data_IF_182137681961
#
_entry.id   IF_182137681961
#
_cell.length_a   1.000
_cell.length_b   1.000
_cell.length_c   1.000
_cell.angle_alpha   90.00
_cell.angle_beta   90.00
_cell.angle_gamma   90.00
#
_symmetry.space_group_name_H-M   'P 1'
#
loop_
_entity.id
_entity.type
_entity.pdbx_description
1 polymer ?
#
# COMPACT_ATOMS: atom_id res chain seq x y z
N UNK A 1 -6.59 -9.07 -29.93
CA UNK A 1 -7.87 -8.65 -29.44
C UNK A 1 -8.43 -7.41 -29.31
N UNK A 2 -9.13 -6.89 -29.70
CA UNK A 2 -10.16 -5.85 -30.14
C UNK A 2 -11.34 -5.80 -29.05
N UNK A 3 -11.07 -5.11 -28.50
CA UNK A 3 -12.25 -4.64 -26.65
C UNK A 3 -12.92 -3.65 -27.68
N UNK A 4 -14.14 -3.31 -27.50
CA UNK A 4 -15.04 -2.51 -27.57
C UNK A 4 -14.76 -1.12 -27.05
N UNK A 5 -15.04 0.20 -27.20
CA UNK A 5 -14.64 1.42 -26.35
C UNK A 5 -14.84 1.41 -25.19
N UNK A 6 -16.22 1.41 -24.90
CA UNK A 6 -16.55 1.12 -23.40
C UNK A 6 -15.94 0.48 -22.76
N UNK A 7 -15.27 -0.64 -22.92
CA UNK A 7 -14.10 -1.88 -22.07
C UNK A 7 -13.04 -0.64 -22.43
N UNK A 8 -12.67 -0.42 -23.26
CA UNK A 8 -11.41 0.14 -23.16
C UNK A 8 -11.02 1.71 -22.27
N UNK A 9 -12.38 2.10 -22.46
CA UNK A 9 -12.57 3.61 -21.17
C UNK A 9 -12.72 3.02 -19.87
N UNK A 10 -13.47 2.00 -19.70
CA UNK A 10 -13.61 1.24 -18.38
C UNK A 10 -12.09 0.49 -17.71
N UNK A 11 -11.54 -0.20 -18.87
CA UNK A 11 -10.51 -0.32 -17.83
C UNK A 11 -9.40 0.72 -17.65
N UNK A 12 -8.73 2.08 -18.69
CA UNK A 12 -8.34 2.78 -18.73
C UNK A 12 -8.36 3.57 -17.24
N UNK A 13 -9.56 3.60 -16.95
CA UNK A 13 -9.85 4.84 -15.54
C UNK A 13 -9.71 4.39 -14.57
N UNK A 14 -9.60 2.82 -14.58
CA UNK A 14 -8.78 1.97 -13.33
C UNK A 14 -7.56 2.11 -12.91
N UNK A 15 -7.04 2.97 -13.93
CA UNK A 15 -5.67 3.17 -13.96
C UNK A 15 -5.30 4.79 -13.75
N UNK A 16 -6.33 5.42 -13.91
CA UNK A 16 -5.98 7.02 -13.14
C UNK A 16 -6.35 6.85 -11.57
N UNK A 17 -5.19 7.50 -11.24
CA UNK A 17 -5.46 7.83 -9.74
C UNK A 17 -6.49 9.27 -9.48
N UNK A 18 -6.83 8.87 -8.36
CA UNK A 18 -7.99 10.13 -7.90
C UNK A 18 -6.69 11.08 -7.64
N UNK A 19 -7.76 12.90 -7.81
CA UNK A 19 -6.91 13.82 -7.64
C UNK A 19 -6.10 13.72 -5.75
N UNK A 20 -4.61 13.94 -5.90
CA UNK A 20 -4.00 13.77 -4.83
C UNK A 20 -3.25 12.67 -4.62
N UNK A 21 -3.37 11.37 -5.23
CA UNK A 21 -2.77 10.24 -5.35
C UNK A 21 -1.49 10.11 -6.82
N UNK A 22 -0.47 9.83 -5.85
CA UNK A 22 0.81 9.43 -6.54
C UNK A 22 1.11 8.09 -6.97
N UNK A 23 0.95 7.55 -8.22
CA UNK A 23 0.91 6.11 -8.88
C UNK A 23 2.49 5.91 -8.37
N UNK A 24 3.17 5.37 -7.31
CA UNK A 24 4.28 4.48 -7.25
C UNK A 24 4.63 3.70 -8.25
N UNK A 25 5.51 4.03 -9.16
CA UNK A 25 5.93 3.42 -10.38
C UNK A 25 7.47 2.68 -9.82
N UNK A 26 7.41 0.89 -9.67
CA UNK A 26 8.45 0.59 -9.45
C UNK A 26 8.83 0.18 -10.52
N UNK A 27 10.59 0.91 -10.66
CA UNK A 27 11.82 0.71 -12.03
C UNK A 27 12.89 -0.19 -11.29
N UNK A 28 13.67 -0.76 -12.47
CA UNK A 28 14.83 -1.32 -12.43
C UNK A 28 14.79 -3.01 -11.52
N UNK A 29 15.01 -3.32 -10.58
CA UNK A 29 15.00 -4.22 -10.06
C UNK A 29 13.38 -4.67 -9.19
N UNK A 30 12.74 -3.73 -9.29
CA UNK A 30 11.10 -3.73 -7.93
C UNK A 30 10.25 -3.76 -9.46
N UNK A 31 10.62 -3.33 -10.21
CA UNK A 31 9.56 -3.38 -11.28
C UNK A 31 8.93 -4.85 -11.87
N UNK A 32 7.23 -4.66 -11.61
CA UNK A 32 6.56 -6.24 -11.06
C UNK A 32 7.20 -7.32 -12.65
N UNK A 33 7.30 -7.06 -14.04
CA UNK A 33 7.50 -7.56 -14.78
C UNK A 33 8.85 -8.91 -14.41
N UNK A 34 9.95 -8.04 -13.95
CA UNK A 34 11.32 -8.82 -13.98
C UNK A 34 11.58 -8.86 -11.79
N UNK A 35 10.31 -8.48 -11.13
CA UNK A 35 11.02 -8.20 -9.48
C UNK A 35 11.12 -9.69 -9.18
N UNK A 36 10.85 -10.63 -9.51
CA UNK A 36 11.02 -11.92 -8.63
C UNK A 36 12.25 -12.37 -9.07
N UNK A 37 12.98 -12.32 -10.40
CA UNK A 37 14.19 -13.17 -11.33
C UNK A 37 15.20 -12.25 -10.32
N UNK A 38 14.72 -10.37 -10.33
CA UNK A 38 16.12 -9.88 -10.41
C UNK A 38 16.19 -9.55 -8.39
N UNK A 39 15.01 -9.77 -7.49
CA UNK A 39 15.02 -9.93 -5.91
C UNK A 39 15.85 -11.79 -6.01
N UNK A 40 15.30 -12.68 -6.46
CA UNK A 40 16.89 -13.43 -6.13
C UNK A 40 17.74 -13.61 -6.95
N UNK A 41 18.10 -13.08 -8.06
CA UNK A 41 19.61 -12.66 -8.48
C UNK A 41 20.62 -11.59 -6.86
N UNK A 42 19.74 -10.31 -6.71
CA UNK A 42 20.18 -9.91 -5.46
C UNK A 42 20.35 -10.06 -4.49
N UNK A 43 19.58 -11.37 -3.58
CA UNK A 43 19.72 -12.11 -2.72
C UNK A 43 21.25 -12.79 -2.57
N UNK A 44 21.39 -13.64 -3.64
CA UNK A 44 22.52 -14.60 -4.06
C UNK A 44 23.74 -13.76 -4.07
N UNK A 45 24.02 -12.26 -4.57
CA UNK A 45 25.28 -11.31 -4.47
C UNK A 45 25.46 -10.78 -3.06
N UNK A 46 24.56 -10.91 -2.33
CA UNK A 46 24.29 -10.57 -0.85
C UNK A 46 24.88 -11.69 -0.27
N UNK A 47 24.66 -13.14 -0.43
CA UNK A 47 24.89 -14.03 0.29
C UNK A 47 23.91 -14.00 1.65
N UNK A 48 22.24 -13.75 0.84
CA UNK A 48 21.15 -13.74 1.90
C UNK A 48 20.35 -14.83 1.15
N UNK A 49 20.19 -16.08 2.73
CA UNK A 49 19.38 -17.08 2.11
C UNK A 49 18.15 -16.63 1.77
N UNK A 50 17.42 -17.69 0.82
CA UNK A 50 15.88 -17.78 0.09
C UNK A 50 15.21 -17.21 1.26
N UNK A 51 14.42 -16.60 2.00
CA UNK A 51 13.80 -16.28 3.00
C UNK A 51 12.32 -17.33 3.02
N UNK A 52 12.81 -17.78 3.96
CA UNK A 52 11.64 -19.22 4.16
C UNK A 52 10.18 -18.20 4.39
N UNK A 53 9.21 -18.73 3.98
CA UNK A 53 7.81 -18.09 3.98
C UNK A 53 7.43 -18.45 5.58
N UNK A 54 7.75 -16.94 5.64
CA UNK A 54 7.53 -16.98 7.40
C UNK A 54 5.83 -17.62 7.47
N UNK A 55 5.49 -18.56 8.28
CA UNK A 55 3.91 -18.92 8.40
C UNK A 55 3.30 -17.43 8.82
N UNK A 56 2.24 -16.86 8.37
CA UNK A 56 1.83 -15.73 8.61
C UNK A 56 1.59 -15.27 10.21
N UNK A 57 2.67 -14.45 10.54
CA UNK A 57 2.42 -13.94 11.69
C UNK A 57 1.52 -12.32 11.36
N UNK A 58 0.43 -12.38 11.72
CA UNK A 58 -1.18 -11.71 11.59
C UNK A 58 0.04 -10.32 11.64
N UNK A 59 -0.11 -9.58 10.22
CA UNK A 59 0.79 -7.96 10.35
C UNK A 59 0.79 -7.50 11.60
N UNK A 60 1.50 -7.29 12.64
CA UNK A 60 1.91 -6.59 13.78
C UNK A 60 1.21 -4.95 12.80
N UNK A 61 0.55 -4.49 13.77
CA UNK A 61 0.25 -2.95 13.49
C UNK A 61 1.18 -2.58 13.19
N UNK A 62 1.20 -1.20 12.85
CA UNK A 62 2.66 -0.92 11.95
C UNK A 62 2.98 0.18 13.33
N UNK A 63 2.04 0.76 13.66
CA UNK A 63 2.16 1.65 15.12
C UNK A 63 2.74 0.84 15.91
N UNK A 64 2.56 -0.76 16.07
CA UNK A 64 3.66 -1.09 17.23
C UNK A 64 4.52 -1.36 16.93
N UNK A 65 5.33 -1.95 16.01
CA UNK A 65 5.95 -1.95 15.33
C UNK A 65 7.11 -0.63 15.09
N UNK A 66 6.47 0.61 14.84
CA UNK A 66 7.03 1.44 15.00
C UNK A 66 7.75 2.52 16.47
N UNK A 67 6.82 1.67 17.10
CA UNK A 67 7.16 2.08 19.08
C UNK A 67 8.16 1.27 19.47
N UNK A 68 8.07 -0.51 18.59
CA UNK A 68 9.47 -1.34 19.10
C UNK A 68 10.81 -0.70 18.72
N UNK A 69 10.71 -0.03 17.32
CA UNK A 69 12.28 0.20 16.82
C UNK A 69 12.54 1.38 17.17
N UNK A 70 11.69 2.75 17.25
CA UNK A 70 11.93 3.98 18.02
C UNK A 70 11.28 4.57 19.40
N UNK A 71 11.35 3.51 20.32
CA UNK A 71 10.96 3.94 21.58
C UNK A 71 9.68 4.70 21.76
N UNK A 72 8.79 5.23 20.67
CA UNK A 72 7.69 6.31 20.60
C UNK A 72 6.96 5.94 19.87
N UNK A 73 5.63 6.00 20.82
CA UNK A 73 4.49 5.52 20.63
C UNK A 73 3.80 6.62 19.51
N UNK A 74 3.06 5.92 18.23
CA UNK A 74 2.48 6.42 17.27
C UNK A 74 1.12 6.93 17.91
N UNK A 75 0.33 6.53 19.05
CA UNK A 75 -0.72 6.16 19.78
C UNK A 75 -0.75 7.63 20.82
N UNK A 76 0.56 8.21 20.77
CA UNK A 76 0.95 9.86 21.94
C UNK A 76 0.11 10.80 20.83
N UNK A 77 -0.21 11.69 21.66
CA UNK A 77 -0.73 13.28 21.13
C UNK A 77 0.40 13.97 20.96
N UNK A 78 0.72 14.36 19.54
CA UNK A 78 2.31 14.63 19.24
C UNK A 78 2.34 16.04 19.93
N UNK A 79 1.52 16.72 20.31
CA UNK A 79 0.99 18.57 20.65
C UNK A 79 1.59 18.20 22.90
N UNK A 80 0.74 17.32 23.33
CA UNK A 80 0.56 17.52 24.20
C UNK A 80 1.65 16.34 24.99
N UNK A 81 1.86 15.26 24.29
CA UNK A 81 2.62 13.74 24.70
C UNK A 81 2.65 12.66 25.73
N UNK A 82 0.91 13.54 26.41
CA UNK A 82 0.42 12.93 27.61
C UNK A 82 -0.94 11.80 27.05
N UNK A 83 -1.75 12.41 25.91
CA UNK A 83 -2.77 12.22 26.20
C UNK A 83 -2.87 10.76 24.85
N UNK A 84 -3.94 9.83 24.75
CA UNK A 84 -3.69 9.15 23.36
C UNK A 84 -4.88 9.49 22.29
N UNK A 85 -4.36 9.30 20.93
CA UNK A 85 -5.33 9.47 20.01
C UNK A 85 -6.35 8.00 19.75
N UNK A 86 -7.42 8.28 19.73
CA UNK A 86 -8.41 7.65 19.48
C UNK A 86 -8.80 7.52 18.08
N UNK A 87 -8.71 6.03 17.70
CA UNK A 87 -9.91 5.94 16.21
C UNK A 87 -10.82 6.43 16.28
N UNK A 88 -11.18 7.22 15.44
CA UNK A 88 -12.54 8.05 15.39
C UNK A 88 -13.70 7.18 14.52
N UNK A 89 -12.82 7.21 13.36
CA UNK A 89 -13.23 6.13 11.88
C UNK A 89 -12.09 5.68 11.53
N UNK A 90 -12.63 4.44 10.62
CA UNK A 90 -11.83 3.82 9.35
C UNK A 90 -12.14 4.13 8.17
N UNK A 91 -11.68 4.69 7.14
CA UNK A 91 -12.20 4.63 5.95
C UNK A 91 -11.55 2.99 5.54
N UNK A 92 -12.32 2.24 4.82
CA UNK A 92 -12.19 1.10 4.19
C UNK A 92 -11.16 1.49 2.48
N UNK A 93 -11.15 2.37 2.50
CA UNK A 93 -10.41 2.61 1.45
C UNK A 93 -11.41 2.06 0.12
N UNK A 94 -12.75 1.94 0.25
CA UNK A 94 -13.71 1.89 -0.83
C UNK A 94 -14.00 3.18 -1.27
N UNK A 95 -13.38 4.04 -1.82
CA UNK A 95 -13.71 5.18 -2.13
C UNK A 95 -13.73 5.25 -3.79
N UNK A 96 -15.18 4.23 -3.80
CA UNK A 96 -15.94 5.04 -5.31
C UNK A 96 -16.79 5.90 -4.73
N UNK A 97 -17.06 6.50 -5.86
CA UNK A 97 -17.44 8.30 -5.48
C UNK A 97 -19.34 7.71 -5.12
N UNK A 98 -19.65 8.47 -3.36
CA UNK A 98 -21.21 8.02 -2.61
C UNK A 98 -21.86 8.19 -4.24
N UNK A 99 -22.74 7.30 -3.90
CA UNK A 99 -23.83 6.75 -4.70
C UNK A 99 -24.53 7.97 -4.93
N UNK A 100 -24.83 9.32 -5.01
CA UNK A 100 -25.67 10.50 -4.48
C UNK A 100 -25.35 11.29 -5.83
N UNK A 101 -24.39 10.63 -7.03
CA UNK A 101 -24.41 11.70 -8.21
C UNK A 101 -25.36 10.94 -9.65
N UNK A 102 -26.10 10.90 -8.83
CA UNK A 102 -27.67 10.46 -9.65
C UNK A 102 -28.32 11.64 -9.52
N UNK A 103 -28.05 12.91 -10.45
CA UNK A 103 -29.02 13.58 -10.76
C UNK A 103 -28.68 14.21 -12.42
N UNK A 104 -29.69 13.49 -13.37
CA UNK A 104 -29.98 13.47 -14.43
C UNK A 104 -30.22 12.45 -15.44
#
# INVERSE_FOLDING_TARGET
>A
MSVSADEFIRRFLLHVLPEGFHRMRYYGFLGNRYRQQKLTHCRDLIGMSVPVPSESRAPKDYRDRYEELTGRSLRQCPACRQGQMITIETFDGVTGPASYWNTS
#
